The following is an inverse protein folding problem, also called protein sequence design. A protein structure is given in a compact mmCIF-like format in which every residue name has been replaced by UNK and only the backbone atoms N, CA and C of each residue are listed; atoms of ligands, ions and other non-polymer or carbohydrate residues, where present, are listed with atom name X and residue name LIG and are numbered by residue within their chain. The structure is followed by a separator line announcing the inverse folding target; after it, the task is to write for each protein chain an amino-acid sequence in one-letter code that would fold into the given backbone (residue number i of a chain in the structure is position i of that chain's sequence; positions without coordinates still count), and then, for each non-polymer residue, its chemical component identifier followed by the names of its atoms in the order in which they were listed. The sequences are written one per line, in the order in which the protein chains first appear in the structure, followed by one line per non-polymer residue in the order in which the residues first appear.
data_IF_485437208674
#
_entry.id   IF_485437208674
#
_cell.length_a   1.000
_cell.length_b   1.000
_cell.length_c   1.000
_cell.angle_alpha   90.00
_cell.angle_beta   90.00
_cell.angle_gamma   90.00
#
_symmetry.space_group_name_H-M   'P 1'
#
loop_
_entity.id
_entity.type
_entity.pdbx_description
1 polymer ?
#
# COMPACT_ATOMS: atom_id res chain seq x y z
N UNK A 1 4.70 -8.54 -0.24
CA UNK A 1 5.67 -7.84 -0.24
C UNK A 1 6.66 -6.67 -1.43
N UNK A 2 6.74 -5.59 -1.29
CA UNK A 2 7.48 -5.02 -2.42
C UNK A 2 8.62 -4.89 -2.05
N UNK A 3 9.81 -4.83 -2.94
CA UNK A 3 11.25 -4.40 -2.67
C UNK A 3 11.55 -3.32 -3.86
N UNK A 4 12.51 -2.35 -3.54
CA UNK A 4 12.73 -0.98 -4.55
C UNK A 4 14.36 -0.54 -4.14
N UNK A 5 14.72 0.21 -4.91
CA UNK A 5 16.38 0.40 -4.71
C UNK A 5 16.47 1.58 -4.85
N UNK A 6 15.11 2.88 -4.31
CA UNK A 6 15.18 3.62 -3.76
C UNK A 6 16.88 3.71 -2.39
N UNK A 7 17.48 5.27 -1.93
CA UNK A 7 18.09 4.76 -1.54
C UNK A 7 17.51 5.57 -0.36
N UNK A 8 16.63 6.06 -0.11
CA UNK A 8 15.58 6.47 0.77
C UNK A 8 14.41 6.34 0.78
N UNK A 9 13.45 6.05 1.75
CA UNK A 9 12.01 5.52 1.23
C UNK A 9 11.53 7.11 1.34
N UNK A 10 10.52 7.43 0.12
CA UNK A 10 10.02 8.68 0.25
C UNK A 10 8.88 8.41 1.30
N UNK A 11 9.55 8.50 2.73
CA UNK A 11 8.19 8.62 3.72
C UNK A 11 7.26 9.36 3.83
N UNK A 12 7.23 10.80 3.41
CA UNK A 12 5.93 11.64 3.29
C UNK A 12 4.86 11.33 1.96
N UNK A 13 5.85 10.92 1.00
CA UNK A 13 4.64 10.46 0.26
C UNK A 13 3.97 9.24 0.09
N UNK A 14 4.77 8.02 0.61
CA UNK A 14 4.09 6.94 1.27
C UNK A 14 2.82 7.35 2.26
N UNK A 15 3.34 8.33 3.00
CA UNK A 15 2.05 8.42 4.24
C UNK A 15 0.93 9.06 3.89
N UNK A 16 1.55 10.00 2.82
CA UNK A 16 -0.57 10.98 2.40
C UNK A 16 -0.77 9.68 1.47
N UNK A 17 -0.22 8.93 0.31
CA UNK A 17 -0.82 7.38 -0.16
C UNK A 17 -1.26 6.58 0.85
N UNK A 18 -1.00 6.25 2.13
CA UNK A 18 -1.34 5.38 3.08
C UNK A 18 -2.66 6.06 3.55
N UNK A 19 -2.79 7.39 4.28
CA UNK A 19 -3.76 8.12 4.98
C UNK A 19 -5.10 8.16 3.69
N UNK A 20 -4.93 7.94 2.31
CA UNK A 20 -5.51 7.70 1.28
C UNK A 20 -6.38 6.89 1.10
N UNK A 21 -5.68 5.88 1.82
CA UNK A 21 -6.49 4.29 1.62
C UNK A 21 -6.63 3.85 2.69
N UNK A 22 -6.22 4.52 4.10
CA UNK A 22 -6.47 3.33 5.26
C UNK A 22 -7.85 4.85 5.91
N UNK A 23 -8.74 4.04 6.67
CA UNK A 23 -10.08 4.18 7.08
C UNK A 23 -10.46 3.48 8.23
N UNK A 24 -9.53 3.54 9.32
CA UNK A 24 -10.29 3.08 10.37
C UNK A 24 -11.32 2.94 11.41
N UNK A 25 -11.39 4.50 11.40
CA UNK A 25 -12.95 4.41 11.94
C UNK A 25 -14.00 4.73 11.04
N UNK A 26 -13.54 4.20 9.89
CA UNK A 26 -15.38 4.17 8.76
C UNK A 26 -15.39 5.71 8.69
N UNK A 27 -14.67 6.87 8.34
CA UNK A 27 -15.30 8.17 7.78
C UNK A 27 -15.96 8.19 6.82
N UNK A 28 -15.53 6.72 5.84
CA UNK A 28 -16.20 7.38 4.14
C UNK A 28 -16.90 6.37 4.07
N UNK A 29 -17.40 5.71 5.04
CA UNK A 29 -18.62 4.89 4.70
C UNK A 29 -20.05 5.24 3.79
N UNK A 30 -20.24 4.45 3.10
CA UNK A 30 -21.00 4.11 2.09
C UNK A 30 -21.97 3.42 1.95
N UNK A 31 -23.63 3.90 2.47
CA UNK A 31 -24.68 2.96 2.53
C UNK A 31 -24.53 1.52 1.45
N UNK A 32 -24.06 0.38 1.50
CA UNK A 32 -24.14 -0.48 0.84
C UNK A 32 -23.28 -1.19 0.53
N UNK A 33 -21.91 -0.43 0.73
CA UNK A 33 -20.61 -0.71 0.84
C UNK A 33 -19.93 -1.22 1.66
N UNK A 34 -20.29 -2.24 2.56
CA UNK A 34 -19.91 -2.96 3.79
C UNK A 34 -18.43 -2.77 3.86
N UNK A 35 -18.03 -2.89 3.31
CA UNK A 35 -16.23 -3.31 3.48
C UNK A 35 -15.64 -2.54 2.80
N UNK A 36 -15.97 -1.13 1.89
CA UNK A 36 -15.17 -0.62 0.94
C UNK A 36 -14.21 0.08 1.05
N UNK A 37 -13.08 -0.52 0.17
CA UNK A 37 -11.87 0.17 -0.51
C UNK A 37 -10.75 0.50 0.29
N UNK A 38 -10.33 -0.16 1.54
CA UNK A 38 -9.37 0.36 2.10
C UNK A 38 -8.50 -0.89 2.26
N UNK A 39 -6.98 -0.21 2.92
CA UNK A 39 -5.60 -0.93 3.47
C UNK A 39 -6.04 -1.39 4.69
N UNK A 40 -5.77 -2.10 5.01
CA UNK A 40 -5.40 -2.69 6.23
C UNK A 40 -4.29 -2.43 7.26
N UNK A 41 -3.23 -2.77 6.57
CA UNK A 41 -1.51 -2.33 6.68
C UNK A 41 -0.72 -1.52 6.36
N UNK A 42 0.46 -0.88 6.70
CA UNK A 42 1.55 -0.70 5.75
C UNK A 42 2.77 -1.18 6.69
N UNK A 43 3.83 -1.61 6.49
CA UNK A 43 5.21 -1.73 6.84
C UNK A 43 6.14 -1.22 6.45
N UNK A 44 7.49 0.04 6.47
CA UNK A 44 8.20 -0.09 5.99
C UNK A 44 9.66 -0.41 6.47
N UNK A 45 10.28 -0.72 5.35
CA UNK A 45 11.62 -1.25 6.11
C UNK A 45 12.63 -0.94 5.01
N UNK A 46 13.70 -0.44 5.20
CA UNK A 46 14.84 0.22 4.32
C UNK A 46 14.95 -1.46 3.00
N UNK A 47 14.37 -0.47 1.79
CA UNK A 47 14.67 -0.69 0.74
C UNK A 47 13.43 -1.76 0.45
N UNK A 48 12.21 -2.06 1.02
CA UNK A 48 11.31 -2.45 1.34
C UNK A 48 9.90 -2.34 2.05
N UNK A 49 8.72 -2.78 1.24
CA UNK A 49 7.32 -2.47 1.71
C UNK A 49 6.67 -3.63 1.94
N UNK A 50 5.55 -3.62 3.02
CA UNK A 50 4.49 -4.72 3.29
C UNK A 50 3.40 -4.04 3.71
N UNK A 51 2.23 -4.12 2.58
CA UNK A 51 1.38 -4.03 2.62
C UNK A 51 0.08 -4.92 2.85
N UNK A 52 -0.97 -4.78 3.71
CA UNK A 52 -2.23 -5.35 3.35
C UNK A 52 -2.86 -4.70 3.00
N UNK A 53 -3.15 -5.21 1.35
CA UNK A 53 -4.30 -4.37 0.42
C UNK A 53 -5.75 -4.35 1.31
N UNK A 54 -5.99 -5.18 2.10
CA UNK A 54 -7.37 -5.71 2.67
C UNK A 54 -8.66 -5.78 1.64
N UNK A 55 -9.48 -4.36 1.49
CA UNK A 55 -10.67 -4.67 0.71
C UNK A 55 -9.91 -3.36 -0.16
N UNK A 56 -9.39 -2.58 -0.29
CA UNK A 56 -8.71 -1.61 -1.61
C UNK A 56 -8.56 -2.47 -2.46
N UNK A 57 -9.16 -1.62 -3.32
CA UNK A 57 -9.27 -1.39 -5.44
C UNK A 57 -8.14 -1.77 -5.78
N UNK A 58 -7.80 -2.56 -7.10
CA UNK A 58 -6.42 -2.69 -7.24
C UNK A 58 -5.52 -1.23 -7.53
N UNK A 59 -6.39 -0.09 -7.94
CA UNK A 59 -5.82 1.25 -7.68
C UNK A 59 -4.85 1.43 -6.45
N UNK A 60 -4.94 0.82 -5.51
CA UNK A 60 -4.58 1.15 -4.11
C UNK A 60 -2.85 0.80 -4.74
N UNK A 61 -2.68 -0.65 -5.44
CA UNK A 61 -1.63 -0.96 -5.75
C UNK A 61 -0.94 -0.19 -7.05
N UNK A 62 -1.62 0.26 -8.17
CA UNK A 62 -0.86 0.66 -9.37
C UNK A 62 -0.42 1.94 -8.57
N UNK A 63 -1.27 2.86 -7.85
CA UNK A 63 -1.04 4.09 -7.31
C UNK A 63 0.38 4.08 -6.59
N UNK A 64 1.08 2.88 -5.67
CA UNK A 64 1.95 2.80 -4.66
C UNK A 64 2.89 2.52 -5.76
N UNK A 65 2.82 1.76 -7.01
CA UNK A 65 3.89 1.31 -7.91
C UNK A 65 4.11 2.95 -8.64
N UNK A 66 3.13 3.76 -8.80
CA UNK A 66 3.79 4.73 -9.90
C UNK A 66 4.44 5.87 -8.51
N UNK A 67 3.72 5.77 -7.01
CA UNK A 67 4.81 6.70 -6.63
C UNK A 67 6.36 6.30 -6.44
N UNK A 68 6.35 4.93 -6.19
CA UNK A 68 8.10 4.14 -6.26
C UNK A 68 8.37 4.62 -7.43
N UNK A 69 8.04 4.81 -8.66
CA UNK A 69 8.28 4.83 -10.00
C UNK A 69 8.45 6.45 -10.08
N UNK A 70 7.65 6.97 -9.70
CA UNK A 70 8.09 8.82 -9.36
C UNK A 70 9.35 9.35 -8.25
N UNK A 71 9.28 8.55 -7.62
CA UNK A 71 10.38 8.47 -6.52
C UNK A 71 12.08 8.31 -6.90
N UNK A 72 11.88 7.78 -8.47
CA UNK A 72 12.66 7.14 -9.00
C UNK A 72 13.66 5.50 -8.75
N UNK A 73 13.18 4.91 -8.23
CA UNK A 73 13.50 3.53 -8.49
C UNK A 73 13.61 2.86 -9.71
N UNK A 74 14.84 2.11 -9.61
CA UNK A 74 15.69 1.71 -10.62
C UNK A 74 14.82 0.28 -11.18
N UNK A 75 13.86 -0.20 -10.19
CA UNK A 75 13.36 -1.70 -10.45
C UNK A 75 12.46 -1.84 -8.97
N UNK A 76 11.78 -3.11 -9.00
CA UNK A 76 10.58 -3.02 -8.06
C UNK A 76 11.03 -4.93 -7.75
N UNK A 77 10.85 -5.40 -6.93
CA UNK A 77 10.48 -6.97 -7.14
C UNK A 77 9.18 -7.17 -6.05
N UNK A 78 8.34 -8.11 -6.61
CA UNK A 78 7.02 -7.97 -5.98
C UNK A 78 6.56 -9.78 -5.79
N UNK A 79 6.29 -9.84 -4.47
CA UNK A 79 6.19 -10.96 -3.63
C UNK A 79 4.41 -10.99 -3.28
N UNK A 80 3.72 -12.03 -3.30
CA UNK A 80 2.59 -12.33 -2.62
C UNK A 80 2.87 -13.07 -1.66
N UNK A 81 2.79 -13.07 -0.27
CA UNK A 81 2.57 -13.84 0.73
C UNK A 81 1.21 -14.32 1.03
N UNK A 82 0.69 -15.04 0.85
CA UNK A 82 -0.41 -15.55 1.37
C UNK A 82 -0.38 -16.38 2.75
N UNK A 83 -0.63 -15.83 3.65
CA UNK A 83 -1.00 -16.87 4.81
C UNK A 83 -1.97 -17.83 4.55
N UNK A 84 -1.74 -19.07 4.58
CA UNK A 84 -2.68 -19.86 4.69
C UNK A 84 -3.39 -20.08 5.96
N UNK A 85 -4.39 -19.77 5.50
CA UNK A 85 -5.69 -19.66 6.91
C UNK A 85 -5.28 -21.60 7.36
N UNK A 86 -4.82 -21.79 8.81
CA UNK A 86 -4.87 -22.73 9.05
C UNK A 86 -6.04 -23.52 9.69
#
# INVERSE_FOLDING_TARGET
MIHHTLAASPLDQIGAWFQHWFDPDDERYVEGAEFGNIIHSLSIRPKALSVDFGTASPDAFWSLLALLEAAGTAGLRISSSQTQAS
#
